data_IF_420458701964
#
_entry.id   IF_420458701964
#
_cell.length_a   1.000
_cell.length_b   1.000
_cell.length_c   1.000
_cell.angle_alpha   90.00
_cell.angle_beta   90.00
_cell.angle_gamma   90.00
#
_symmetry.space_group_name_H-M   'P 1'
#
loop_
_entity.id
_entity.type
_entity.pdbx_description
1 polymer ?
#
# COMPACT_ATOMS: atom_id res chain seq x y z
N UNK A 1 -29.59 -10.25 29.96
CA UNK A 1 -28.98 -8.58 30.09
C UNK A 1 -28.04 -7.65 29.09
N UNK A 2 -27.65 -8.45 28.11
CA UNK A 2 -26.74 -7.94 27.07
C UNK A 2 -28.06 -7.17 26.26
N UNK A 3 -29.05 -8.10 25.84
CA UNK A 3 -29.77 -7.63 24.64
C UNK A 3 -30.40 -7.10 25.36
N UNK A 4 -30.51 -6.58 26.79
CA UNK A 4 -31.37 -5.17 27.03
C UNK A 4 -30.68 -3.44 26.92
N UNK A 5 -29.08 -4.21 27.44
CA UNK A 5 -28.22 -2.98 27.33
C UNK A 5 -28.21 -2.68 25.75
N UNK A 6 -28.18 -3.43 25.07
CA UNK A 6 -28.02 -3.37 23.63
C UNK A 6 -29.32 -2.65 22.86
N UNK A 7 -30.49 -2.94 23.44
CA UNK A 7 -31.57 -1.95 23.30
C UNK A 7 -31.50 -0.86 23.81
N UNK A 8 -31.42 -0.33 25.12
CA UNK A 8 -31.51 0.34 25.51
C UNK A 8 -30.69 2.01 24.56
N UNK A 9 -29.18 1.43 24.86
CA UNK A 9 -28.38 1.78 23.57
C UNK A 9 -28.56 2.51 22.19
N UNK A 10 -29.22 1.52 21.64
CA UNK A 10 -30.13 1.27 20.26
C UNK A 10 -30.68 2.45 20.21
N UNK A 11 -32.20 2.72 21.11
CA UNK A 11 -32.82 3.54 21.64
C UNK A 11 -32.74 5.21 22.32
N UNK A 12 -31.16 4.72 22.63
CA UNK A 12 -30.67 6.44 22.91
C UNK A 12 -30.26 6.82 21.29
N UNK A 13 -29.13 5.83 21.10
CA UNK A 13 -29.27 5.90 19.52
C UNK A 13 -30.20 6.52 18.32
N UNK A 14 -31.59 6.18 18.39
CA UNK A 14 -32.66 6.55 17.81
C UNK A 14 -33.39 8.10 18.16
N UNK A 15 -32.88 8.74 19.41
CA UNK A 15 -33.25 10.01 20.10
C UNK A 15 -32.26 10.64 19.56
N UNK A 16 -30.77 10.90 18.94
CA UNK A 16 -30.05 11.74 18.58
C UNK A 16 -30.30 12.25 17.30
N UNK A 17 -30.68 13.94 17.52
CA UNK A 17 -31.37 14.81 16.80
C UNK A 17 -29.97 15.50 15.75
N UNK A 18 -30.25 15.52 14.28
CA UNK A 18 -29.14 16.39 13.93
C UNK A 18 -28.57 17.46 13.96
N UNK A 19 -27.72 17.35 14.80
CA UNK A 19 -26.89 18.77 14.59
C UNK A 19 -25.74 19.17 13.73
N UNK A 20 -26.60 20.05 12.34
CA UNK A 20 -25.75 20.09 11.50
C UNK A 20 -25.70 21.89 11.28
N UNK A 21 -24.26 22.21 11.48
CA UNK A 21 -23.96 23.83 11.23
C UNK A 21 -23.11 24.22 12.18
N UNK A 22 -22.08 24.47 11.41
CA UNK A 22 -20.38 25.36 11.65
C UNK A 22 -21.60 26.77 12.38
N UNK A 23 -20.93 26.81 13.92
CA UNK A 23 -20.61 28.18 14.26
C UNK A 23 -20.12 27.87 16.00
N UNK A 24 -18.98 28.22 16.31
CA UNK A 24 -18.06 28.50 17.46
C UNK A 24 -19.02 28.63 18.06
N UNK A 25 -19.61 28.02 19.41
CA UNK A 25 -20.52 28.62 20.82
C UNK A 25 -19.55 27.90 21.74
N UNK A 26 -18.68 28.70 22.95
CA UNK A 26 -18.68 28.23 24.21
C UNK A 26 -20.09 27.80 24.84
N UNK A 27 -20.24 26.45 24.43
CA UNK A 27 -21.51 26.26 25.07
C UNK A 27 -21.22 25.00 26.13
N UNK A 28 -21.61 25.77 27.55
CA UNK A 28 -21.43 25.57 29.08
C UNK A 28 -22.41 23.80 29.16
N UNK A 29 -22.00 23.13 29.96
CA UNK A 29 -22.67 22.15 30.18
C UNK A 29 -22.54 20.33 29.44
N UNK A 30 -22.33 19.76 30.24
CA UNK A 30 -22.07 18.29 29.56
C UNK A 30 -23.18 17.67 28.61
N UNK A 31 -22.89 17.10 27.44
CA UNK A 31 -24.03 17.01 26.99
C UNK A 31 -24.91 15.54 27.27
N UNK A 32 -26.26 15.53 27.33
CA UNK A 32 -27.18 15.11 27.57
C UNK A 32 -27.07 13.44 27.83
N UNK A 33 -26.13 13.00 26.62
CA UNK A 33 -25.94 11.80 26.83
C UNK A 33 -25.19 11.19 27.53
N UNK A 34 -24.10 11.63 28.50
CA UNK A 34 -23.07 11.47 29.11
C UNK A 34 -24.03 11.97 30.62
N UNK A 35 -25.02 13.03 31.09
CA UNK A 35 -25.76 12.85 32.15
C UNK A 35 -26.53 11.92 32.26
N UNK A 36 -26.93 11.43 30.72
CA UNK A 36 -27.75 10.51 31.16
C UNK A 36 -27.55 8.78 31.14
N UNK A 37 -26.19 8.66 30.69
CA UNK A 37 -25.35 7.58 31.21
C UNK A 37 -24.66 7.37 32.43
N UNK A 38 -24.36 8.45 33.00
CA UNK A 38 -24.13 8.66 34.67
C UNK A 38 -24.99 8.54 35.48
N UNK A 39 -26.32 9.06 34.85
CA UNK A 39 -27.64 8.87 35.67
C UNK A 39 -28.23 7.48 35.09
N UNK A 40 -27.73 6.85 34.69
CA UNK A 40 -28.43 4.67 34.50
C UNK A 40 -27.03 4.51 34.91
N UNK A 41 -26.01 4.44 34.93
CA UNK A 41 -25.15 3.56 35.82
C UNK A 41 -25.10 4.41 37.22
N UNK A 42 -25.78 5.48 37.65
CA UNK A 42 -25.78 5.58 39.02
C UNK A 42 -27.11 4.82 39.55
N UNK A 43 -28.41 4.95 38.77
CA UNK A 43 -29.47 4.34 38.96
C UNK A 43 -28.94 2.53 39.07
N UNK A 44 -28.17 2.16 37.97
CA UNK A 44 -28.24 0.59 37.83
C UNK A 44 -27.22 0.20 39.17
N UNK A 45 -26.28 1.04 39.77
CA UNK A 45 -25.68 0.88 40.83
C UNK A 45 -26.16 1.02 41.70
N UNK A 46 -27.41 1.98 42.55
CA UNK A 46 -28.10 2.44 43.45
C UNK A 46 -29.23 1.25 43.39
N UNK A 47 -29.99 0.52 42.09
CA UNK A 47 -30.78 -0.13 41.61
C UNK A 47 -30.64 -1.23 42.77
N UNK A 48 -29.07 -1.81 41.98
CA UNK A 48 -28.96 -2.90 42.70
C UNK A 48 -27.92 -3.14 43.80
N UNK A 49 -27.39 -1.87 44.60
CA UNK A 49 -27.14 -1.63 46.24
C UNK A 49 -28.30 -1.95 47.48
N UNK A 50 -29.50 -1.40 46.65
CA UNK A 50 -30.47 -1.05 47.34
C UNK A 50 -31.24 -2.71 47.21
N UNK A 51 -30.94 -3.11 46.30
CA UNK A 51 -31.41 -4.91 46.03
C UNK A 51 -30.20 -5.92 46.15
N UNK A 52 -29.47 -5.53 46.82
CA UNK A 52 -28.40 -6.69 47.54
C UNK A 52 -28.35 -6.10 49.21
N UNK A 53 -28.60 -5.11 49.64
CA UNK A 53 -28.51 -4.79 50.72
C UNK A 53 -28.92 -5.83 51.80
N UNK A 54 -30.55 -6.92 51.08
CA UNK A 54 -31.18 -7.92 52.33
C UNK A 54 -30.54 -9.26 52.03
N UNK A 55 -29.52 -8.88 50.59
CA UNK A 55 -29.18 -10.40 50.38
C UNK A 55 -27.52 -10.16 50.50
N UNK A 56 -27.19 -10.56 51.22
CA UNK A 56 -25.57 -10.94 51.23
C UNK A 56 -24.50 -12.11 50.53
N UNK A 57 -25.16 -12.01 49.21
CA UNK A 57 -24.49 -13.40 48.47
C UNK A 57 -23.89 -12.93 47.34
N UNK A 58 -22.61 -12.75 46.92
CA UNK A 58 -21.90 -12.51 45.92
C UNK A 58 -22.04 -12.89 44.40
N UNK A 59 -23.30 -13.79 44.45
CA UNK A 59 -23.71 -14.73 43.27
C UNK A 59 -24.99 -14.98 42.89
N UNK A 60 -25.43 -13.49 42.86
CA UNK A 60 -27.19 -13.49 42.79
C UNK A 60 -27.08 -13.49 40.98
N UNK A 61 -27.68 -14.58 40.61
CA UNK A 61 -27.73 -14.53 39.04
C UNK A 61 -26.80 -14.72 37.87
N UNK A 62 -25.48 -15.15 38.62
CA UNK A 62 -24.71 -15.45 37.22
C UNK A 62 -23.74 -14.58 36.49
N UNK A 63 -24.14 -13.56 37.30
CA UNK A 63 -23.33 -11.77 36.84
C UNK A 63 -22.00 -12.32 37.48
N UNK A 64 -20.89 -11.94 36.49
CA UNK A 64 -20.01 -11.82 37.14
C UNK A 64 -19.77 -10.02 37.44
N UNK A 65 -18.96 -9.34 38.73
CA UNK A 65 -18.33 -8.13 39.05
C UNK A 65 -17.15 -8.40 38.66
N UNK A 66 -16.76 -7.03 38.65
CA UNK A 66 -15.40 -6.86 38.82
C UNK A 66 -13.80 -7.07 39.66
N UNK A 67 -14.58 -7.22 40.92
CA UNK A 67 -13.72 -7.14 42.55
C UNK A 67 -13.15 -6.14 42.76
N UNK A 68 -12.39 -6.39 43.87
CA UNK A 68 -11.41 -5.09 44.44
C UNK A 68 -10.21 -4.79 43.07
N UNK A 69 -10.31 -3.32 43.49
CA UNK A 69 -9.57 -2.99 42.76
C UNK A 69 -8.04 -2.20 43.46
N UNK A 70 -7.30 -2.10 43.69
CA UNK A 70 -5.99 -1.42 44.42
C UNK A 70 -6.41 -0.68 44.09
N UNK A 71 -6.74 0.62 45.78
CA UNK A 71 -6.48 2.18 45.25
C UNK A 71 -4.72 2.26 44.93
N UNK A 72 -4.82 3.87 44.12
CA UNK A 72 -4.02 4.14 44.29
C UNK A 72 -2.67 4.05 42.72
N UNK A 73 -1.66 4.27 43.03
CA UNK A 73 -0.85 4.12 41.93
C UNK A 73 0.20 3.03 41.88
N UNK A 74 0.66 2.39 41.47
CA UNK A 74 1.73 1.20 41.04
C UNK A 74 2.82 2.17 41.10
N UNK A 75 3.45 1.28 42.46
CA UNK A 75 4.86 1.75 42.56
C UNK A 75 5.59 1.98 41.71
N UNK A 76 6.46 2.60 41.43
CA UNK A 76 7.22 2.43 40.17
C UNK A 76 8.30 1.24 40.35
N UNK A 77 8.34 0.48 39.15
CA UNK A 77 9.25 -0.66 39.15
C UNK A 77 10.17 -0.69 37.79
N UNK A 78 11.17 -1.29 38.37
CA UNK A 78 12.40 -1.06 37.41
C UNK A 78 11.69 -2.49 36.52
N UNK A 79 11.89 -2.71 35.25
CA UNK A 79 11.96 -4.07 34.77
C UNK A 79 12.82 -4.60 34.66
N UNK A 80 13.04 -5.62 35.54
CA UNK A 80 13.93 -6.55 36.38
C UNK A 80 14.19 -7.18 35.01
N UNK A 81 15.42 -6.98 34.46
CA UNK A 81 16.25 -7.68 33.60
C UNK A 81 17.27 -8.88 34.29
N UNK A 82 16.75 -10.52 33.92
CA UNK A 82 17.26 -11.01 34.74
C UNK A 82 17.95 -12.28 33.96
N UNK A 83 18.72 -13.24 33.69
CA UNK A 83 19.31 -14.04 33.34
C UNK A 83 18.58 -14.95 34.35
N UNK A 84 18.10 -16.29 33.88
CA UNK A 84 17.04 -16.97 34.95
C UNK A 84 17.85 -17.48 36.17
N UNK A 85 19.10 -17.53 36.12
CA UNK A 85 20.15 -18.29 37.15
C UNK A 85 19.88 -17.66 38.67
N UNK A 86 19.68 -16.01 38.28
CA UNK A 86 19.18 -15.48 39.60
C UNK A 86 18.09 -15.40 40.43
N UNK A 87 18.38 -16.60 41.20
CA UNK A 87 17.32 -16.73 42.10
C UNK A 87 17.40 -16.14 43.44
N UNK A 88 16.86 -14.98 43.76
CA UNK A 88 17.14 -14.26 45.00
C UNK A 88 16.10 -14.68 46.01
N UNK A 89 16.99 -15.53 46.83
CA UNK A 89 16.02 -16.45 48.06
C UNK A 89 15.69 -15.27 48.93
N UNK A 90 14.60 -14.62 49.18
CA UNK A 90 14.17 -13.68 49.99
C UNK A 90 13.32 -14.60 50.40
N UNK A 91 13.45 -15.19 51.83
CA UNK A 91 12.70 -15.81 52.40
C UNK A 91 12.29 -14.57 53.96
N UNK A 92 11.12 -14.11 52.98
CA UNK A 92 10.02 -13.32 54.06
C UNK A 92 8.91 -14.46 54.76
N UNK A 93 9.59 -15.13 55.46
CA UNK A 93 8.13 -15.92 56.83
C UNK A 93 6.87 -14.70 56.92
N UNK A 94 6.32 -14.86 56.22
CA UNK A 94 4.80 -14.76 56.73
C UNK A 94 3.36 -15.09 55.36
N UNK A 95 3.09 -16.29 55.78
CA UNK A 95 1.52 -16.50 54.88
C UNK A 95 0.85 -16.08 54.16
N UNK A 96 0.92 -16.17 52.51
CA UNK A 96 -0.84 -16.38 51.95
C UNK A 96 -0.41 -17.46 51.45
N UNK A 97 -1.95 -18.57 51.69
CA UNK A 97 -2.07 -19.49 50.93
C UNK A 97 -3.00 -19.03 49.66
N UNK A 98 -2.61 -19.21 48.29
CA UNK A 98 -3.39 -18.99 47.14
C UNK A 98 -4.83 -20.12 47.42
N UNK A 99 -5.81 -19.21 47.44
CA UNK A 99 -7.44 -19.70 47.26
C UNK A 99 -7.99 -19.12 45.71
N UNK A 100 -7.98 -19.66 44.77
CA UNK A 100 -9.06 -19.60 43.74
C UNK A 100 -9.43 -18.44 43.43
N UNK A 101 -8.75 -17.41 42.89
CA UNK A 101 -8.70 -16.27 42.20
C UNK A 101 -7.12 -15.83 41.45
N UNK A 102 -7.43 -15.26 40.45
CA UNK A 102 -6.55 -14.60 39.76
C UNK A 102 -5.96 -13.28 40.65
N UNK A 103 -5.15 -13.24 41.59
CA UNK A 103 -4.18 -11.93 42.51
C UNK A 103 -3.40 -11.85 41.15
N UNK A 104 -3.73 -10.65 40.22
CA UNK A 104 -3.13 -9.66 39.36
C UNK A 104 -1.85 -9.34 40.65
N UNK A 105 -0.53 -9.62 40.24
CA UNK A 105 0.34 -9.28 41.43
C UNK A 105 1.23 -8.20 41.02
N UNK A 106 0.95 -6.95 40.69
CA UNK A 106 1.71 -5.86 39.99
C UNK A 106 3.44 -6.14 40.01
N UNK A 107 3.48 -6.37 40.93
CA UNK A 107 4.87 -6.30 42.06
C UNK A 107 6.14 -6.96 41.04
N UNK A 108 6.13 -7.62 40.33
CA UNK A 108 6.92 -8.84 39.40
C UNK A 108 6.60 -8.78 37.76
N UNK A 109 7.13 -7.59 37.45
CA UNK A 109 7.20 -7.65 35.62
C UNK A 109 8.50 -8.14 35.78
N UNK A 110 9.24 -8.80 34.89
CA UNK A 110 10.29 -9.86 34.69
C UNK A 110 10.39 -10.09 33.54
N UNK A 111 11.53 -9.45 32.84
CA UNK A 111 12.02 -9.83 31.44
C UNK A 111 13.23 -10.57 31.41
N UNK A 112 13.25 -12.00 30.99
CA UNK A 112 14.44 -12.53 31.02
C UNK A 112 15.06 -12.45 29.99
N UNK A 113 16.27 -12.19 30.08
CA UNK A 113 17.63 -11.64 29.61
C UNK A 113 18.42 -13.29 28.95
N UNK A 114 18.33 -14.48 29.52
CA UNK A 114 18.87 -15.45 29.25
C UNK A 114 18.43 -16.03 27.39
N UNK A 115 19.74 -16.08 26.72
CA UNK A 115 19.50 -16.96 25.20
C UNK A 115 18.29 -16.70 24.68
N UNK A 116 17.30 -17.68 24.45
CA UNK A 116 16.50 -17.53 23.07
C UNK A 116 15.25 -16.88 23.73
N UNK A 117 15.09 -16.70 25.16
CA UNK A 117 14.02 -16.08 25.50
C UNK A 117 14.06 -14.91 25.19
N UNK A 118 15.01 -13.73 25.25
CA UNK A 118 15.10 -12.50 25.06
C UNK A 118 14.80 -12.24 23.18
N UNK A 119 14.92 -13.32 22.57
CA UNK A 119 14.56 -13.81 21.15
C UNK A 119 13.17 -13.64 21.27
N UNK A 120 12.47 -14.46 21.71
CA UNK A 120 11.19 -14.91 21.87
C UNK A 120 10.33 -13.51 22.52
N UNK A 121 11.05 -12.85 23.31
CA UNK A 121 10.21 -11.41 24.16
C UNK A 121 10.58 -10.59 22.89
N UNK A 122 11.14 -10.37 21.94
CA UNK A 122 11.69 -9.68 20.98
C UNK A 122 10.84 -9.78 19.66
N UNK A 123 10.35 -11.09 19.45
CA UNK A 123 9.69 -11.54 18.66
C UNK A 123 8.03 -11.45 19.04
N UNK A 124 7.72 -10.94 20.12
CA UNK A 124 6.73 -11.52 20.32
C UNK A 124 6.22 -9.98 20.66
N UNK A 125 6.85 -9.03 20.89
CA UNK A 125 6.67 -7.28 21.23
C UNK A 125 7.16 -6.67 19.95
N UNK A 126 7.89 -7.12 18.55
CA UNK A 126 7.34 -6.68 17.51
C UNK A 126 5.96 -6.40 16.90
N UNK A 127 5.31 -7.98 16.86
CA UNK A 127 4.05 -7.38 16.02
C UNK A 127 3.51 -6.38 16.55
N UNK A 128 3.42 -6.49 18.32
CA UNK A 128 2.85 -5.30 19.16
C UNK A 128 2.97 -3.76 18.75
N UNK A 129 4.21 -3.64 18.84
CA UNK A 129 4.93 -2.15 18.31
C UNK A 129 4.54 -1.94 17.04
N UNK A 130 4.43 -2.87 15.89
CA UNK A 130 3.52 -2.50 14.55
C UNK A 130 2.35 -2.41 14.30
N UNK A 131 1.61 -2.64 15.28
CA UNK A 131 0.14 -2.72 14.83
C UNK A 131 -0.20 -1.39 15.85
N UNK A 132 0.34 -1.52 16.83
CA UNK A 132 0.57 0.23 17.87
C UNK A 132 0.27 1.36 17.51
N UNK A 133 1.85 1.60 16.80
CA UNK A 133 2.14 2.74 15.61
C UNK A 133 1.37 2.43 14.50
N UNK A 134 1.00 1.60 13.76
CA UNK A 134 0.04 1.88 12.69
C UNK A 134 -1.42 2.43 12.85
N UNK A 135 -1.81 1.93 13.73
CA UNK A 135 -3.11 2.32 14.87
C UNK A 135 -2.93 4.03 15.28
N UNK A 136 -1.84 4.41 15.57
CA UNK A 136 -1.77 5.77 16.22
C UNK A 136 -1.26 6.43 15.13
N UNK A 137 -0.43 6.08 13.96
CA UNK A 137 -0.38 6.83 12.89
C UNK A 137 -1.42 6.97 11.58
N UNK A 138 -2.10 6.18 11.46
CA UNK A 138 -3.05 5.62 10.61
C UNK A 138 -4.49 6.92 10.80
N UNK A 139 -4.38 6.93 12.51
CA UNK A 139 -5.66 8.16 13.46
C UNK A 139 -4.73 9.52 13.29
N UNK A 140 -3.88 9.50 13.37
CA UNK A 140 -3.07 10.65 13.16
C UNK A 140 -3.56 11.23 11.90
N UNK A 141 -3.08 10.81 10.64
CA UNK A 141 -3.05 11.22 9.49
C UNK A 141 -4.65 11.45 9.24
N UNK A 142 -5.69 10.47 9.61
CA UNK A 142 -6.87 10.54 9.32
C UNK A 142 -7.54 12.06 9.59
N UNK A 143 -7.08 12.30 10.50
CA UNK A 143 -7.59 13.76 11.52
C UNK A 143 -6.64 15.33 10.96
N UNK A 144 -4.94 14.53 10.56
CA UNK A 144 -4.50 16.03 9.84
C UNK A 144 -4.87 16.11 8.85
N UNK A 145 -5.60 15.09 7.62
CA UNK A 145 -6.25 15.24 6.50
C UNK A 145 -7.33 16.00 6.53
N UNK A 146 -8.19 15.81 7.79
CA UNK A 146 -9.24 16.48 8.02
C UNK A 146 -9.37 17.69 8.37
N UNK A 147 -8.35 18.21 9.33
CA UNK A 147 -8.35 19.45 9.85
C UNK A 147 -6.85 20.49 8.97
N UNK A 148 -6.35 19.82 8.02
CA UNK A 148 -5.23 20.49 7.24
C UNK A 148 -4.39 20.18 7.80
N UNK A 149 -3.89 20.36 9.12
CA UNK A 149 -2.15 20.24 9.47
C UNK A 149 -1.04 19.09 9.22
N UNK A 150 0.26 19.00 9.16
CA UNK A 150 0.62 18.04 8.43
C UNK A 150 1.24 16.76 10.00
N UNK A 151 1.29 15.85 9.88
CA UNK A 151 1.65 15.25 10.67
C UNK A 151 2.85 14.28 10.40
N UNK A 152 3.84 14.49 11.25
CA UNK A 152 5.43 13.48 11.22
C UNK A 152 5.48 12.11 11.64
N UNK A 153 5.29 11.39 10.89
CA UNK A 153 5.17 9.98 11.60
C UNK A 153 6.62 9.42 12.55
N UNK A 154 8.15 10.01 11.98
CA UNK A 154 8.67 9.99 12.92
C UNK A 154 8.84 10.67 14.61
N UNK A 155 8.19 11.62 14.32
CA UNK A 155 8.16 12.31 15.79
C UNK A 155 6.62 11.61 16.53
N UNK A 156 5.77 11.19 15.78
CA UNK A 156 4.72 10.09 16.40
C UNK A 156 5.13 8.68 17.11
N UNK A 157 6.35 8.19 16.04
CA UNK A 157 6.90 6.78 16.20
C UNK A 157 7.46 7.49 17.55
N UNK A 158 8.46 8.58 18.02
CA UNK A 158 9.27 8.72 19.21
C UNK A 158 8.42 8.95 20.55
N UNK A 159 7.20 9.37 19.92
CA UNK A 159 6.22 10.18 21.30
C UNK A 159 5.39 8.34 21.60
N UNK A 160 5.03 7.64 20.69
CA UNK A 160 4.59 6.39 21.23
C UNK A 160 5.45 5.20 21.78
N UNK A 161 6.85 5.58 21.61
CA UNK A 161 8.30 4.39 22.13
C UNK A 161 8.31 5.27 23.25
N UNK A 162 7.95 6.92 24.02
CA UNK A 162 8.26 7.23 25.03
C UNK A 162 7.58 6.70 25.94
N UNK A 163 6.47 7.01 25.51
CA UNK A 163 5.14 7.10 25.95
C UNK A 163 4.91 5.72 26.69
N UNK A 164 5.29 4.63 26.33
CA UNK A 164 5.10 2.94 26.35
C UNK A 164 6.11 2.69 27.16
N UNK A 165 7.43 3.35 27.30
CA UNK A 165 8.55 3.22 28.24
C UNK A 165 8.41 3.93 29.64
N UNK A 166 7.91 4.84 29.59
CA UNK A 166 7.36 5.13 30.96
C UNK A 166 6.46 4.49 31.41
N UNK A 167 5.04 4.14 30.51
CA UNK A 167 4.63 3.27 30.81
C UNK A 167 4.66 1.99 31.51
N UNK A 168 5.79 1.14 31.35
CA UNK A 168 6.90 0.16 31.15
C UNK A 168 7.08 0.66 32.80
N UNK A 169 8.02 1.55 33.32
CA UNK A 169 8.19 1.63 34.83
C UNK A 169 7.00 1.50 35.85
N UNK A 170 5.85 1.63 35.56
CA UNK A 170 4.49 1.63 36.20
C UNK A 170 3.83 0.44 36.24
N UNK A 171 4.29 -0.64 35.67
CA UNK A 171 3.59 -1.78 34.94
C UNK A 171 2.76 -1.44 34.12
N UNK A 172 2.69 -1.23 33.23
CA UNK A 172 1.86 -0.35 32.05
C UNK A 172 1.83 -1.65 30.93
N UNK A 173 0.95 -1.57 30.25
CA UNK A 173 0.99 -2.32 29.30
C UNK A 173 1.18 -1.56 27.56
N UNK A 174 1.19 -1.66 26.84
CA UNK A 174 1.88 -1.11 25.43
C UNK A 174 0.72 0.00 25.26
N UNK A 175 0.79 1.16 25.10
CA UNK A 175 -0.01 2.40 24.94
C UNK A 175 -0.11 2.45 23.49
N UNK A 176 -1.13 2.54 22.61
CA UNK A 176 -1.71 2.54 21.17
C UNK A 176 -2.62 4.36 21.39
N UNK A 177 -2.75 4.51 20.15
CA UNK A 177 -3.38 6.02 19.85
C UNK A 177 -4.89 5.29 19.71
N UNK A 178 -6.06 5.89 20.79
CA UNK A 178 -7.16 5.44 20.90
C UNK A 178 -8.19 6.29 19.32
N UNK A 179 -8.93 5.30 18.73
CA UNK A 179 -9.81 5.99 17.58
C UNK A 179 -10.73 6.30 18.32
N UNK A 180 -11.40 5.73 19.42
CA UNK A 180 -12.90 5.71 20.28
C UNK A 180 -12.33 7.59 20.80
N UNK A 181 -11.40 7.80 21.31
CA UNK A 181 -11.49 8.73 22.42
C UNK A 181 -10.77 9.81 21.38
N UNK A 182 -10.27 9.64 21.09
CA UNK A 182 -10.00 10.80 19.56
C UNK A 182 -11.05 11.21 19.33
N UNK A 183 -11.63 10.39 18.48
CA UNK A 183 -12.79 10.83 17.58
C UNK A 183 -13.89 11.54 18.24
N UNK A 184 -14.17 11.03 19.78
CA UNK A 184 -14.99 12.21 20.97
C UNK A 184 -14.47 12.80 20.93
N UNK A 185 -12.82 13.50 21.35
CA UNK A 185 -12.28 14.26 21.25
C UNK A 185 -12.39 15.65 19.99
N UNK A 186 -12.28 14.93 19.21
CA UNK A 186 -12.39 15.45 17.49
C UNK A 186 -13.87 16.74 17.33
N UNK A 187 -14.90 15.33 18.10
CA UNK A 187 -16.37 15.60 17.67
C UNK A 187 -16.83 16.74 19.05
N UNK A 188 -16.23 16.98 20.09
CA UNK A 188 -15.81 17.82 20.88
C UNK A 188 -15.44 18.84 21.01
N UNK A 189 -14.57 19.00 20.04
CA UNK A 189 -13.94 20.26 19.32
C UNK A 189 -12.91 21.10 20.34
N UNK A 190 -11.76 19.43 21.01
CA UNK A 190 -10.47 19.91 21.18
C UNK A 190 -9.12 20.14 20.52
N UNK A 191 -8.83 21.40 20.78
CA UNK A 191 -8.06 21.54 19.90
C UNK A 191 -6.70 21.65 20.11
N UNK A 192 -6.02 20.97 21.53
CA UNK A 192 -4.73 21.24 21.76
C UNK A 192 -4.58 19.79 22.89
N UNK A 193 -3.47 19.51 22.83
CA UNK A 193 -3.25 18.48 23.53
C UNK A 193 -3.47 18.69 25.17
N UNK A 194 -3.17 19.72 25.73
CA UNK A 194 -3.80 20.08 26.92
C UNK A 194 -5.00 19.17 27.34
N UNK A 195 -5.97 18.97 26.52
CA UNK A 195 -7.33 17.57 26.67
C UNK A 195 -6.87 16.62 26.84
N UNK A 196 -5.85 16.33 26.53
CA UNK A 196 -5.28 14.81 27.25
C UNK A 196 -4.57 14.44 28.36
N UNK A 197 -3.93 15.49 28.34
CA UNK A 197 -3.11 15.92 29.99
C UNK A 197 -4.63 16.05 31.00
N UNK A 198 -5.42 16.74 31.43
CA UNK A 198 -6.60 17.05 31.94
C UNK A 198 -7.12 15.49 31.69
N UNK A 199 -7.34 14.95 31.08
CA UNK A 199 -8.26 13.55 31.16
C UNK A 199 -6.78 12.82 31.88
N UNK A 200 -5.65 12.33 32.02
CA UNK A 200 -5.09 11.68 32.74
C UNK A 200 -5.19 12.22 33.96
N UNK A 201 -5.10 13.69 33.79
CA UNK A 201 -5.31 14.20 35.69
C UNK A 201 -6.69 13.59 36.18
N UNK A 202 -7.74 14.09 35.39
CA UNK A 202 -8.68 13.19 36.35
C UNK A 202 -8.69 11.90 36.14
N UNK A 203 -8.11 11.55 35.55
CA UNK A 203 -8.19 9.66 35.71
C UNK A 203 -7.17 9.39 37.26
N UNK A 204 -6.18 10.01 37.14
CA UNK A 204 -5.69 9.93 38.45
C UNK A 204 -6.43 9.83 39.26
N UNK A 205 -7.34 11.14 39.97
CA UNK A 205 -8.06 11.24 40.35
C UNK A 205 -9.39 10.52 40.79
N UNK A 206 -10.08 10.30 39.81
CA UNK A 206 -11.08 8.85 39.70
C UNK A 206 -10.02 7.43 40.15
N UNK A 207 -9.10 7.44 40.26
CA UNK A 207 -8.28 5.95 40.35
C UNK A 207 -8.10 6.07 41.82
N UNK A 208 -7.82 7.30 42.50
CA UNK A 208 -7.62 7.57 43.91
C UNK A 208 -8.87 7.53 44.76
N UNK A 209 -10.17 8.06 44.27
CA UNK A 209 -11.24 8.38 45.17
C UNK A 209 -12.28 7.93 44.76
N UNK A 210 -12.00 6.80 43.81
CA UNK A 210 -13.42 6.37 42.98
C UNK A 210 -13.05 4.71 42.88
N UNK A 211 -11.97 4.25 43.18
CA UNK A 211 -11.63 2.50 43.01
C UNK A 211 -12.47 2.08 43.82
N UNK A 212 -13.50 1.96 44.93
CA UNK A 212 -14.50 1.48 45.59
C UNK A 212 -15.60 1.69 44.82
N UNK A 213 -15.96 2.42 44.12
CA UNK A 213 -17.19 2.23 43.25
C UNK A 213 -16.84 1.11 42.38
N UNK A 214 -15.93 1.44 41.53
CA UNK A 214 -15.62 0.00 40.69
C UNK A 214 -16.08 -1.13 41.06
N UNK A 215 -15.80 -1.52 42.42
CA UNK A 215 -15.92 -2.58 42.63
C UNK A 215 -17.59 -3.50 42.56
N UNK A 216 -18.42 -2.57 42.34
CA UNK A 216 -19.88 -2.83 42.22
C UNK A 216 -20.01 -3.07 40.47
N UNK A 217 -18.98 -2.93 39.73
CA UNK A 217 -19.16 -2.89 38.13
C UNK A 217 -19.59 -4.34 37.69
N UNK A 218 -20.74 -4.63 36.75
CA UNK A 218 -20.94 -5.50 36.46
C UNK A 218 -20.19 -5.44 34.97
N UNK A 219 -19.72 -7.06 34.77
CA UNK A 219 -18.59 -7.66 33.44
C UNK A 219 -19.39 -7.09 32.00
N UNK A 220 -20.90 -7.35 32.24
CA UNK A 220 -21.35 -7.17 31.06
C UNK A 220 -21.77 -5.92 30.35
N UNK A 221 -21.49 -5.22 31.58
CA UNK A 221 -21.96 -3.71 31.21
C UNK A 221 -20.81 -3.24 29.91
N UNK A 222 -19.61 -3.80 31.08
CA UNK A 222 -18.33 -2.93 30.18
C UNK A 222 -17.83 -3.60 28.74
N UNK A 223 -18.52 -4.85 28.80
CA UNK A 223 -18.77 -5.72 26.98
C UNK A 223 -19.83 -5.19 26.01
N UNK A 224 -21.01 -4.59 26.73
CA UNK A 224 -21.72 -3.85 25.89
C UNK A 224 -21.25 -2.31 25.27
N UNK A 225 -20.49 -1.57 26.11
CA UNK A 225 -19.86 -0.41 26.13
C UNK A 225 -18.77 -0.88 24.91
N UNK A 226 -18.10 -1.96 24.89
CA UNK A 226 -16.96 -2.27 23.89
C UNK A 226 -17.90 -2.65 22.54
N UNK A 227 -18.62 -3.38 22.53
CA UNK A 227 -19.41 -4.05 21.62
C UNK A 227 -20.33 -2.38 20.74
N UNK A 228 -20.41 -1.95 21.33
CA UNK A 228 -21.24 -0.41 20.83
C UNK A 228 -20.66 0.68 20.18
N UNK A 229 -19.55 0.84 20.70
CA UNK A 229 -18.28 1.26 19.65
C UNK A 229 -17.57 0.49 18.83
N UNK A 230 -17.30 -0.74 18.83
CA UNK A 230 -16.95 -0.79 17.63
C UNK A 230 -17.53 -1.08 16.65
N UNK A 231 -19.17 -1.00 17.12
CA UNK A 231 -20.00 -1.38 15.86
C UNK A 231 -20.14 0.40 14.91
N UNK A 232 -19.61 1.04 15.21
CA UNK A 232 -19.95 2.65 14.58
C UNK A 232 -18.12 3.16 13.97
N UNK A 233 -17.20 1.76 14.42
CA UNK A 233 -15.68 1.93 13.96
C UNK A 233 -16.12 0.88 12.32
N UNK A 234 -16.97 0.63 11.81
CA UNK A 234 -17.21 -0.65 11.30
C UNK A 234 -17.96 0.69 9.47
N UNK A 235 -16.93 0.44 8.49
CA UNK A 235 -17.31 1.36 7.27
C UNK A 235 -17.68 0.63 6.48
N UNK A 236 -18.73 0.53 6.10
CA UNK A 236 -19.13 -0.70 5.35
C UNK A 236 -19.33 0.46 4.06
N UNK A 237 -18.94 1.64 3.69
CA UNK A 237 -19.13 3.13 2.59
C UNK A 237 -17.81 2.36 2.06
N UNK A 238 -16.88 2.03 2.48
CA UNK A 238 -15.36 1.69 2.26
C UNK A 238 -15.46 0.37 1.18
N UNK A 239 -15.94 -0.64 1.57
CA UNK A 239 -16.17 -1.83 1.29
C UNK A 239 -16.86 -1.54 -0.55
N UNK A 240 -18.28 -0.42 -0.25
CA UNK A 240 -18.47 -0.76 -1.68
C UNK A 240 -17.79 0.51 -2.31
N UNK A 241 -17.30 0.99 -1.72
CA UNK A 241 -16.53 2.27 -2.36
C UNK A 241 -15.31 1.90 -3.48
N UNK A 242 -14.59 0.07 -2.70
CA UNK A 242 -13.34 -0.51 -3.04
C UNK A 242 -14.25 -1.37 -4.26
N UNK A 243 -15.64 -2.15 -4.45
CA UNK A 243 -16.40 -2.62 -5.18
C UNK A 243 -16.47 -2.09 -6.71
N UNK A 244 -16.94 -0.65 -6.49
CA UNK A 244 -16.97 0.41 -7.35
C UNK A 244 -16.01 1.11 -8.18
N UNK A 245 -14.69 0.82 -7.49
CA UNK A 245 -13.67 1.39 -8.10
C UNK A 245 -12.77 0.16 -8.68
N UNK A 246 -12.50 -0.86 -7.99
CA UNK A 246 -11.36 -1.89 -8.63
C UNK A 246 -11.62 -2.80 -7.84
N UNK A 247 -11.85 -4.16 -7.99
CA UNK A 247 -12.20 -5.43 -7.49
C UNK A 247 -10.99 -6.02 -6.72
N UNK A 248 -9.77 -5.27 -7.26
CA UNK A 248 -8.80 -6.00 -6.57
C UNK A 248 -8.09 -5.49 -5.61
N UNK A 249 -8.27 -4.35 -4.97
CA UNK A 249 -8.58 -3.32 -3.85
C UNK A 249 -9.28 -4.22 -2.90
N UNK A 250 -11.02 -4.13 -3.43
CA UNK A 250 -11.94 -5.03 -2.84
C UNK A 250 -11.12 -6.34 -2.09
N UNK A 251 -10.37 -6.92 -3.34
CA UNK A 251 -9.94 -8.70 -3.24
C UNK A 251 -8.79 -8.47 -1.95
N UNK A 252 -8.07 -7.52 -1.89
CA UNK A 252 -6.74 -7.42 -0.48
C UNK A 252 -7.55 -7.01 0.59
N UNK A 253 -9.20 -5.91 0.63
CA UNK A 253 -9.80 -5.65 2.25
C UNK A 253 -10.36 -6.80 2.62
N UNK A 254 -10.94 -7.85 1.86
CA UNK A 254 -11.52 -9.27 1.83
C UNK A 254 -10.51 -9.94 2.67
N UNK A 255 -9.40 -10.48 1.98
CA UNK A 255 -8.16 -10.89 2.24
C UNK A 255 -7.50 -10.76 3.52
N UNK A 256 -7.43 -8.96 3.74
CA UNK A 256 -7.25 -8.55 5.46
C UNK A 256 -7.77 -8.96 6.37
N UNK A 257 -9.20 -8.91 5.86
CA UNK A 257 -10.43 -9.16 6.69
C UNK A 257 -10.19 -10.86 6.83
N UNK A 258 -10.61 -12.04 6.52
CA UNK A 258 -10.25 -13.03 6.91
C UNK A 258 -9.04 -13.72 7.07
N UNK A 259 -8.03 -12.91 6.48
CA UNK A 259 -6.67 -13.07 7.33
C UNK A 259 -6.58 -13.07 9.03
N UNK A 260 -7.25 -11.91 9.41
CA UNK A 260 -7.25 -11.62 10.60
C UNK A 260 -8.00 -11.90 11.30
N UNK A 261 -9.51 -12.57 10.72
CA UNK A 261 -10.76 -12.98 11.46
C UNK A 261 -10.39 -14.41 12.31
N UNK A 262 -8.86 -15.20 11.13
CA UNK A 262 -8.87 -16.32 11.61
C UNK A 262 -7.37 -16.56 12.06
N UNK A 263 -6.70 -16.01 11.71
CA UNK A 263 -5.45 -15.90 12.42
C UNK A 263 -4.66 -15.34 13.55
N UNK A 264 -5.77 -14.00 13.90
CA UNK A 264 -5.71 -13.13 14.57
C UNK A 264 -5.09 -11.74 14.02
N UNK A 265 -5.06 -10.35 14.36
CA UNK A 265 -4.17 -9.04 14.11
C UNK A 265 -2.87 -8.65 13.52
N UNK A 266 -2.02 -9.62 14.35
CA UNK A 266 -0.72 -9.78 14.35
C UNK A 266 -0.17 -10.67 12.76
N UNK A 267 -0.67 -11.44 12.42
CA UNK A 267 -0.75 -12.21 10.93
C UNK A 267 -1.26 -11.73 9.97
N UNK A 268 -2.85 -11.09 10.44
CA UNK A 268 -3.81 -10.56 9.60
C UNK A 268 -3.21 -9.02 8.97
N UNK A 269 -2.11 -8.55 9.68
CA UNK A 269 -1.51 -7.14 9.34
C UNK A 269 -0.27 -7.98 8.35
N UNK A 270 0.31 -8.40 8.72
CA UNK A 270 1.24 -9.38 7.77
C UNK A 270 1.39 -9.54 6.69
N UNK A 271 0.19 -10.21 6.33
CA UNK A 271 -0.53 -10.87 5.29
C UNK A 271 -1.22 -10.15 4.40
N UNK A 272 -1.91 -9.28 4.98
CA UNK A 272 -2.68 -8.06 3.69
C UNK A 272 -1.44 -6.72 3.53
N UNK A 273 -0.24 -6.73 3.99
CA UNK A 273 0.79 -6.01 3.69
C UNK A 273 1.54 -6.79 2.72
N UNK A 274 1.77 -8.17 2.86
CA UNK A 274 2.54 -8.77 1.86
C UNK A 274 1.39 -9.16 0.52
N UNK A 275 0.04 -9.30 1.04
CA UNK A 275 -0.76 -9.37 -0.68
C UNK A 275 -0.74 -8.02 -1.35
N UNK A 276 -0.70 -6.99 -0.52
CA UNK A 276 -1.08 -5.54 -1.02
C UNK A 276 0.84 -5.29 -1.64
N UNK A 277 2.13 -5.54 -1.18
CA UNK A 277 3.16 -5.64 -1.95
C UNK A 277 3.11 -6.87 -3.32
N UNK A 278 2.44 -7.86 -2.90
CA UNK A 278 2.28 -8.35 -4.41
C UNK A 278 1.59 -8.16 -5.22
N UNK A 279 0.53 -7.51 -5.21
CA UNK A 279 -0.52 -7.09 -6.14
C UNK A 279 0.61 -5.53 -6.84
N UNK A 280 1.36 -5.12 -6.04
CA UNK A 280 1.67 -4.19 -6.21
C UNK A 280 3.24 -4.63 -7.74
N UNK A 281 3.35 -5.64 -6.51
CA UNK A 281 4.67 -5.81 -8.09
C UNK A 281 4.08 -6.38 -8.91
N UNK A 282 2.84 -7.24 -8.84
CA UNK A 282 1.95 -8.07 -10.13
C UNK A 282 1.77 -6.91 -10.84
N UNK A 283 1.62 -5.75 -10.52
CA UNK A 283 0.48 -5.13 -11.56
C UNK A 283 2.10 -3.88 -12.33
N UNK A 284 3.05 -3.63 -11.64
CA UNK A 284 4.68 -3.60 -11.89
C UNK A 284 5.39 -4.23 -12.72
N UNK A 285 5.06 -5.62 -12.79
CA UNK A 285 5.49 -6.69 -13.64
C UNK A 285 4.64 -6.34 -15.35
N UNK A 286 3.65 -5.62 -14.96
CA UNK A 286 2.44 -6.08 -16.49
C UNK A 286 1.73 -5.13 -16.63
N UNK A 287 2.65 -3.88 -17.04
CA UNK A 287 2.17 -2.76 -17.31
C UNK A 287 1.43 -2.09 -18.62
N UNK A 288 0.75 -1.52 -18.67
CA UNK A 288 0.26 -1.50 -20.27
C UNK A 288 1.00 -1.17 -21.59
N UNK A 289 0.82 -2.00 -22.35
CA UNK A 289 1.71 -1.97 -23.46
C UNK A 289 0.65 -1.54 -24.44
N UNK A 290 0.80 -0.59 -25.01
CA UNK A 290 -0.30 -0.62 -26.62
C UNK A 290 0.21 -0.06 -27.62
N UNK A 291 -0.14 -0.17 -28.62
CA UNK A 291 -0.08 0.06 -29.94
C UNK A 291 -1.01 1.55 -30.45
N UNK A 292 -0.37 2.40 -30.95
CA UNK A 292 -0.43 3.69 -31.53
C UNK A 292 -1.07 4.34 -32.55
N UNK A 293 -2.41 4.69 -32.82
CA UNK A 293 -2.55 5.02 -34.18
C UNK A 293 -2.35 7.02 -34.47
N UNK A 294 -2.08 7.03 -35.71
CA UNK A 294 -2.31 9.15 -35.76
C UNK A 294 -3.52 9.21 -36.03
N UNK A 295 -3.74 10.19 -35.21
CA UNK A 295 -5.33 11.10 -35.46
C UNK A 295 -5.08 11.65 -36.82
N UNK A 296 -6.15 11.50 -37.79
CA UNK A 296 -6.22 12.38 -39.12
C UNK A 296 -6.07 13.41 -38.84
N UNK A 297 -5.69 14.19 -40.00
CA UNK A 297 -5.24 15.92 -40.09
C UNK A 297 -4.64 16.18 -38.66
N UNK A 298 -3.99 15.54 -37.98
CA UNK A 298 -2.81 15.67 -36.69
C UNK A 298 -1.37 15.42 -36.43
N UNK A 299 -0.89 15.88 -35.21
CA UNK A 299 0.57 15.05 -35.92
C UNK A 299 -0.01 13.92 -33.83
N UNK A 300 -1.13 13.92 -33.87
CA UNK A 300 -1.23 13.28 -32.40
C UNK A 300 -1.28 11.45 -32.54
N UNK A 301 -0.49 10.96 -31.60
CA UNK A 301 -0.88 9.47 -31.58
C UNK A 301 -1.70 8.69 -30.17
N UNK A 302 -2.30 7.98 -30.37
CA UNK A 302 -3.26 7.79 -29.33
C UNK A 302 -3.46 5.94 -29.64
N UNK A 303 -3.95 5.54 -28.62
CA UNK A 303 -4.05 4.10 -28.25
C UNK A 303 -5.25 3.74 -28.93
N UNK A 304 -5.17 2.64 -30.12
CA UNK A 304 -6.16 2.45 -30.94
C UNK A 304 -7.12 2.01 -30.04
N UNK A 305 -7.32 1.33 -29.18
CA UNK A 305 -8.37 0.56 -28.58
C UNK A 305 -9.56 1.35 -27.68
N UNK A 306 -8.89 3.01 -27.84
CA UNK A 306 -10.13 3.66 -27.00
C UNK A 306 -10.81 4.81 -27.81
N UNK A 307 -9.24 5.20 -29.23
CA UNK A 307 -9.47 6.24 -30.39
C UNK A 307 -10.07 5.39 -31.60
N UNK A 308 -11.19 5.13 -32.13
CA UNK A 308 -11.49 4.35 -33.14
C UNK A 308 -11.04 5.29 -34.04
N UNK A 309 -11.02 6.47 -34.39
CA UNK A 309 -10.49 7.23 -35.52
C UNK A 309 -9.08 7.06 -35.81
N UNK A 310 -8.12 6.34 -34.93
CA UNK A 310 -6.60 6.86 -34.38
C UNK A 310 -6.11 5.79 -35.77
N UNK A 311 -5.40 6.21 -36.91
CA UNK A 311 -4.86 5.25 -37.94
C UNK A 311 -3.56 4.54 -37.72
N UNK A 312 -3.51 3.61 -38.54
CA UNK A 312 -2.05 3.00 -37.73
C UNK A 312 -1.79 3.09 -39.13
N UNK A 313 -0.15 3.53 -39.69
CA UNK A 313 0.83 3.67 -40.92
C UNK A 313 0.81 2.56 -41.41
N UNK A 314 1.11 2.30 -42.66
CA UNK A 314 1.17 0.98 -43.04
C UNK A 314 2.75 0.90 -43.26
N UNK A 315 3.39 -0.55 -42.66
CA UNK A 315 4.47 -0.59 -42.58
C UNK A 315 5.23 -0.26 -41.36
N UNK A 316 4.43 0.75 -40.51
CA UNK A 316 4.77 1.41 -39.10
C UNK A 316 4.32 1.17 -37.99
N UNK A 317 4.85 0.08 -36.95
CA UNK A 317 4.41 -0.16 -35.87
C UNK A 317 4.94 0.32 -34.83
N UNK A 318 3.69 1.66 -34.15
CA UNK A 318 4.22 2.81 -33.19
C UNK A 318 3.75 2.01 -31.60
N UNK A 319 4.53 2.00 -31.16
CA UNK A 319 4.14 0.92 -29.55
C UNK A 319 4.74 2.05 -28.38
N UNK A 320 4.00 1.89 -27.32
CA UNK A 320 4.29 3.23 -26.21
C UNK A 320 4.64 1.99 -24.95
N UNK A 321 5.17 1.39 -24.30
CA UNK A 321 5.11 0.92 -22.57
C UNK A 321 5.25 2.03 -21.54
N UNK A 322 3.82 2.11 -21.05
CA UNK A 322 3.32 2.80 -20.04
C UNK A 322 4.14 2.27 -18.88
N UNK A 323 5.36 2.52 -18.77
CA UNK A 323 5.79 2.01 -17.12
C UNK A 323 7.36 2.59 -17.49
N UNK A 324 8.24 2.06 -16.77
CA UNK A 324 9.91 2.32 -16.58
C UNK A 324 10.05 0.81 -16.50
N UNK A 325 11.27 0.52 -17.52
CA UNK A 325 11.64 -0.63 -17.79
C UNK A 325 12.96 -1.40 -16.59
N UNK A 326 12.68 -1.96 -16.35
CA UNK A 326 13.55 -2.87 -14.59
C UNK A 326 13.49 -4.55 -15.03
N UNK A 327 13.89 -5.14 -14.08
CA UNK A 327 14.12 -6.77 -14.14
C UNK A 327 12.85 -7.25 -13.85
N UNK A 328 11.60 -7.20 -13.44
CA UNK A 328 10.57 -7.77 -13.27
C UNK A 328 9.74 -7.20 -14.32
N UNK A 329 9.78 -6.75 -14.97
CA UNK A 329 8.98 -6.62 -16.30
C UNK A 329 9.56 -6.23 -17.83
N UNK A 330 10.81 -6.81 -17.72
CA UNK A 330 11.79 -7.33 -19.19
C UNK A 330 11.39 -8.42 -19.95
N UNK A 331 11.14 -9.34 -19.52
CA UNK A 331 10.49 -10.29 -19.99
C UNK A 331 9.07 -10.04 -21.16
N UNK A 332 8.18 -9.60 -19.89
CA UNK A 332 6.72 -9.21 -20.33
C UNK A 332 7.11 -8.23 -21.03
N UNK A 333 7.96 -7.16 -21.43
CA UNK A 333 8.55 -6.16 -22.89
C UNK A 333 8.75 -6.93 -23.65
N UNK A 334 9.55 -7.85 -23.76
CA UNK A 334 10.14 -8.24 -24.92
C UNK A 334 8.89 -9.47 -25.61
N UNK A 335 8.38 -10.20 -24.87
CA UNK A 335 7.12 -11.12 -25.24
C UNK A 335 6.51 -10.47 -25.96
N UNK A 336 5.69 -9.44 -24.89
CA UNK A 336 4.87 -8.55 -25.92
C UNK A 336 5.15 -7.79 -27.30
N UNK A 337 6.52 -7.05 -27.09
CA UNK A 337 6.75 -6.65 -28.30
C UNK A 337 7.07 -7.76 -29.55
N UNK A 338 7.60 -8.60 -29.49
CA UNK A 338 7.56 -10.00 -30.17
C UNK A 338 6.04 -10.25 -30.49
N UNK A 339 5.03 -10.19 -29.82
CA UNK A 339 3.53 -10.43 -30.25
C UNK A 339 3.21 -9.34 -31.26
N UNK A 340 3.01 -8.34 -30.38
CA UNK A 340 3.11 -7.51 -31.73
C UNK A 340 3.50 -7.15 -33.21
N UNK A 341 5.13 -7.64 -33.11
CA UNK A 341 5.53 -7.71 -34.56
C UNK A 341 5.35 -8.97 -35.17
N UNK A 342 4.76 -9.88 -34.73
CA UNK A 342 3.85 -11.31 -35.49
C UNK A 342 2.77 -10.76 -36.06
N UNK A 343 1.81 -10.27 -34.92
CA UNK A 343 0.29 -9.95 -35.15
C UNK A 343 0.51 -8.78 -36.71
N UNK A 344 1.69 -7.53 -36.84
CA UNK A 344 1.93 -7.07 -37.44
C UNK A 344 2.30 -7.23 -38.91
N UNK A 345 2.66 -8.77 -38.90
CA UNK A 345 3.29 -9.48 -40.05
C UNK A 345 1.86 -10.29 -40.54
N UNK A 346 1.02 -10.48 -39.77
CA UNK A 346 -0.16 -11.05 -40.13
C UNK A 346 -1.24 -10.32 -41.05
N UNK A 347 -1.28 -9.09 -40.89
CA UNK A 347 -2.04 -8.07 -41.10
C UNK A 347 -2.06 -8.07 -43.04
N UNK A 348 -2.61 -8.79 -43.71
CA UNK A 348 -2.75 -8.51 -45.20
C UNK A 348 -3.68 -7.64 -45.17
N UNK A 349 -3.79 -6.38 -45.55
CA UNK A 349 -4.82 -6.07 -45.88
C UNK A 349 -4.62 -4.83 -47.46
N UNK A 350 -5.60 -5.21 -48.03
CA UNK A 350 -5.94 -5.47 -49.21
C UNK A 350 -4.82 -5.62 -50.71
N UNK A 351 -4.11 -7.18 -50.59
CA UNK A 351 -3.35 -7.41 -51.14
C UNK A 351 -1.87 -7.01 -51.31
N UNK A 352 -1.69 -5.69 -50.54
CA UNK A 352 -0.85 -5.18 -50.22
C UNK A 352 0.48 -6.06 -49.77
N UNK A 353 1.48 -6.35 -49.13
CA UNK A 353 2.28 -6.93 -48.32
C UNK A 353 3.14 -6.12 -47.08
N UNK A 354 1.67 -5.94 -46.26
CA UNK A 354 1.91 -4.80 -45.43
C UNK A 354 2.47 -5.23 -43.68
N UNK A 355 3.67 -6.01 -44.01
CA UNK A 355 4.85 -6.55 -42.89
C UNK A 355 5.47 -5.22 -42.80
N UNK A 356 5.86 -5.38 -41.23
CA UNK A 356 5.74 -4.16 -40.68
C UNK A 356 7.65 -4.76 -40.95
N UNK A 357 8.19 -3.04 -40.98
CA UNK A 357 9.54 -3.16 -41.72
C UNK A 357 9.90 -2.31 -40.42
N UNK A 358 9.34 -1.26 -39.90
CA UNK A 358 10.15 -0.47 -38.87
C UNK A 358 9.10 -0.52 -37.60
N UNK A 359 9.60 -0.52 -36.45
CA UNK A 359 8.99 0.00 -34.79
C UNK A 359 9.19 1.42 -34.39
N UNK A 360 8.34 1.81 -33.66
CA UNK A 360 9.09 3.61 -33.32
C UNK A 360 8.29 3.19 -31.85
N UNK A 361 9.56 2.99 -30.85
CA UNK A 361 8.77 3.02 -29.49
C UNK A 361 8.79 4.76 -28.75
N UNK A 362 7.60 4.37 -27.99
CA UNK A 362 7.57 5.60 -27.58
C UNK A 362 7.96 5.73 -25.93
N UNK A 363 8.82 6.45 -25.48
CA UNK A 363 9.97 6.28 -24.45
C UNK A 363 9.20 7.18 -23.78
N UNK A 364 8.14 7.98 -23.38
CA UNK A 364 8.04 8.96 -22.89
C UNK A 364 7.35 8.71 -21.63
N UNK A 365 7.13 7.88 -21.18
CA UNK A 365 6.47 6.86 -20.03
C UNK A 365 7.36 6.16 -19.47
N UNK A 366 9.07 5.98 -20.29
CA UNK A 366 9.69 4.94 -18.88
C UNK A 366 10.61 6.00 -18.76
N UNK A 367 10.87 6.40 -17.49
CA UNK A 367 11.88 6.82 -16.71
C UNK A 367 12.95 6.80 -16.17
N UNK A 368 12.89 5.23 -15.85
CA UNK A 368 14.26 4.24 -15.37
C UNK A 368 14.50 3.11 -16.61
N UNK A 369 15.78 2.79 -16.68
CA UNK A 369 15.98 1.57 -17.41
C UNK A 369 16.77 0.80 -16.60
N UNK A 370 16.94 -0.32 -16.41
CA UNK A 370 18.21 -0.93 -15.18
C UNK A 370 18.86 -1.58 -16.22
N UNK A 371 19.69 -2.25 -16.07
CA UNK A 371 20.94 -2.66 -16.56
C UNK A 371 20.31 -4.05 -16.91
N UNK A 372 19.29 -5.24 -16.48
CA UNK A 372 19.19 -6.13 -17.02
C UNK A 372 17.77 -5.64 -18.04
N UNK A 373 17.04 -4.83 -17.66
CA UNK A 373 16.04 -4.16 -19.28
C UNK A 373 16.98 -3.39 -20.18
N UNK A 374 18.03 -3.15 -20.24
CA UNK A 374 19.33 -2.53 -21.39
C UNK A 374 19.48 -3.61 -22.19
N UNK A 375 20.10 -4.64 -20.90
CA UNK A 375 20.42 -6.24 -21.75
C UNK A 375 19.71 -6.50 -22.34
N UNK A 376 18.18 -6.72 -22.11
CA UNK A 376 16.92 -6.94 -22.66
C UNK A 376 16.66 -6.29 -24.20
N UNK A 377 16.52 -5.15 -24.42
CA UNK A 377 16.66 -4.23 -25.13
C UNK A 377 17.77 -4.35 -26.23
N UNK A 378 19.13 -4.28 -26.32
CA UNK A 378 19.87 -5.01 -26.66
C UNK A 378 19.73 -6.15 -27.56
N UNK A 379 19.21 -7.51 -27.02
CA UNK A 379 19.01 -8.93 -27.36
C UNK A 379 17.52 -8.78 -28.19
N UNK A 380 16.87 -8.02 -28.03
CA UNK A 380 15.77 -7.33 -29.04
C UNK A 380 15.95 -6.59 -30.09
N UNK A 381 16.86 -5.97 -29.93
CA UNK A 381 17.43 -5.18 -30.66
C UNK A 381 17.98 -5.96 -32.36
N UNK A 382 18.86 -7.01 -31.41
CA UNK A 382 19.78 -7.75 -32.14
C UNK A 382 18.33 -8.76 -33.02
N UNK A 383 17.66 -9.51 -32.25
CA UNK A 383 16.46 -10.29 -32.80
C UNK A 383 15.76 -9.01 -34.03
N UNK A 384 15.44 -8.05 -33.89
CA UNK A 384 14.69 -7.34 -34.81
C UNK A 384 15.52 -6.94 -36.18
N UNK A 385 17.06 -6.50 -35.65
CA UNK A 385 17.81 -6.25 -36.75
C UNK A 385 17.97 -7.28 -37.76
N UNK A 386 18.25 -9.13 -37.38
CA UNK A 386 17.55 -10.28 -38.11
C UNK A 386 16.78 -10.29 -38.75
N UNK A 387 15.68 -9.67 -38.32
CA UNK A 387 14.16 -10.01 -39.20
C UNK A 387 14.45 -8.82 -40.04
N UNK A 388 15.48 -7.85 -40.38
CA UNK A 388 15.07 -6.83 -41.04
C UNK A 388 14.17 -5.86 -40.93
N UNK A 389 13.89 -5.38 -39.69
CA UNK A 389 12.91 -4.75 -38.80
C UNK A 389 14.01 -3.61 -37.76
N UNK A 390 13.50 -2.03 -38.92
CA UNK A 390 14.71 -1.06 -37.96
C UNK A 390 13.75 -0.57 -36.96
N UNK A 391 14.42 -0.35 -35.72
CA UNK A 391 13.75 -0.05 -34.35
C UNK A 391 14.56 1.59 -33.68
N UNK A 392 13.21 2.31 -33.80
CA UNK A 392 13.50 3.64 -33.59
C UNK A 392 12.93 4.23 -32.46
N UNK A 393 13.34 5.02 -31.69
CA UNK A 393 13.01 5.24 -30.27
C UNK A 393 12.58 7.04 -30.45
N UNK A 394 11.05 7.64 -29.89
CA UNK A 394 11.09 8.50 -29.60
C UNK A 394 10.74 9.12 -28.39
N UNK A 395 10.52 10.60 -28.02
CA UNK A 395 10.08 10.94 -26.47
C UNK A 395 11.47 10.19 -25.82
N UNK A 396 12.53 9.90 -26.17
CA UNK A 396 13.80 9.57 -25.41
C UNK A 396 14.08 10.57 -24.08
N UNK A 397 13.76 10.40 -22.95
CA UNK A 397 15.31 11.37 -21.77
C UNK A 397 16.04 11.33 -22.29
N UNK A 398 17.14 12.50 -21.50
CA UNK A 398 18.70 12.55 -21.62
C UNK A 398 19.37 11.76 -21.06
N UNK A 399 18.69 11.26 -19.64
CA UNK A 399 19.31 10.22 -19.29
C UNK A 399 19.16 8.95 -19.74
N UNK A 400 18.12 8.64 -19.80
CA UNK A 400 17.70 7.08 -20.77
C UNK A 400 18.99 6.77 -21.61
N UNK A 401 18.92 8.37 -23.20
CA UNK A 401 19.72 8.37 -24.08
C UNK A 401 21.12 7.97 -23.98
N UNK A 402 21.58 8.78 -22.56
CA UNK A 402 23.16 8.28 -22.11
C UNK A 402 23.00 6.94 -21.74
N UNK A 403 22.30 5.97 -21.25
CA UNK A 403 22.03 5.01 -20.39
C UNK A 403 22.30 3.73 -21.54
N UNK A 404 21.28 4.03 -22.48
CA UNK A 404 21.24 3.37 -23.80
C UNK A 404 22.91 3.58 -24.37
N UNK A 405 22.73 4.72 -24.94
CA UNK A 405 24.23 4.92 -25.28
C UNK A 405 25.58 4.27 -25.13
N UNK A 406 25.92 4.23 -23.71
CA UNK A 406 26.70 3.64 -22.97
C UNK A 406 26.48 1.78 -23.12
N UNK A 407 25.54 1.51 -22.90
CA UNK A 407 25.51 -0.19 -23.26
C UNK A 407 25.57 -0.50 -24.14
N UNK A 408 24.74 0.54 -25.40
CA UNK A 408 25.33 -0.48 -26.95
C UNK A 408 26.48 0.27 -26.97
N UNK A 409 26.99 0.87 -26.61
CA UNK A 409 28.77 1.26 -27.05
C UNK A 409 29.51 -0.17 -26.20
N UNK A 410 29.54 -0.86 -25.54
CA UNK A 410 29.97 -1.45 -24.46
C UNK A 410 29.69 -3.30 -24.91
N UNK A 411 28.81 -3.36 -26.03
CA UNK A 411 28.88 -4.55 -26.53
C UNK A 411 28.66 -4.35 -28.72
N UNK A 412 29.78 -3.57 -28.61
CA UNK A 412 30.13 -3.42 -29.98
C UNK A 412 28.89 -3.08 -31.14
N UNK A 413 27.55 -2.98 -30.50
CA UNK A 413 26.28 -2.90 -31.48
C UNK A 413 26.05 -1.34 -31.41
N UNK A 414 26.31 -0.22 -32.26
CA UNK A 414 26.32 0.77 -32.65
C UNK A 414 24.84 1.33 -32.87
N UNK A 415 23.92 1.18 -32.12
CA UNK A 415 22.38 2.37 -32.81
C UNK A 415 22.66 3.75 -33.56
N UNK A 416 22.66 3.67 -34.41
CA UNK A 416 22.75 5.11 -34.97
C UNK A 416 22.09 6.16 -34.23
N UNK A 417 23.16 7.58 -33.98
CA UNK A 417 22.22 8.44 -33.25
C UNK A 417 21.23 8.75 -34.07
N UNK A 418 20.81 8.50 -34.98
CA UNK A 418 19.53 9.09 -36.40
C UNK A 418 18.43 8.17 -35.93
N UNK A 419 18.55 6.99 -35.15
CA UNK A 419 17.18 6.39 -34.65
C UNK A 419 16.72 6.98 -33.28
N UNK A 420 16.97 7.88 -32.81
CA UNK A 420 16.75 8.56 -31.59
C UNK A 420 15.84 9.87 -32.49
N UNK A 421 14.45 10.38 -32.26
CA UNK A 421 14.01 11.00 -32.42
C UNK A 421 13.14 11.64 -30.87
N UNK A 422 13.09 13.35 -31.34
CA UNK A 422 12.63 14.20 -30.16
C UNK A 422 11.06 13.86 -29.67
N UNK A 423 10.25 13.71 -30.69
CA UNK A 423 8.98 13.14 -31.25
C UNK A 423 8.48 12.20 -31.79
N UNK A 424 7.29 11.38 -31.62
CA UNK A 424 6.69 10.47 -32.51
C UNK A 424 6.53 10.60 -34.12
N UNK A 425 5.89 11.75 -34.43
CA UNK A 425 5.60 12.08 -35.42
C UNK A 425 7.34 12.35 -36.81
N UNK A 426 8.49 12.96 -36.11
CA UNK A 426 9.25 12.72 -37.11
C UNK A 426 9.87 11.55 -37.08
N UNK A 427 9.80 10.55 -36.38
CA UNK A 427 10.38 9.08 -36.35
C UNK A 427 9.10 8.33 -37.52
N UNK A 428 8.45 8.38 -37.23
CA UNK A 428 6.92 7.47 -38.26
C UNK A 428 7.40 8.46 -39.64
N UNK A 429 7.49 9.76 -39.68
CA UNK A 429 8.20 10.07 -41.11
C UNK A 429 9.14 9.57 -41.72
N UNK A 430 10.55 9.61 -40.85
CA UNK A 430 11.11 8.94 -41.41
C UNK A 430 11.37 7.56 -41.76
N UNK A 431 10.54 6.94 -41.18
CA UNK A 431 10.25 5.33 -41.16
C UNK A 431 9.64 5.45 -42.97
N UNK A 432 8.55 6.06 -42.83
CA UNK A 432 8.07 6.13 -44.22
C UNK A 432 8.28 6.73 -44.91
N UNK A 433 9.37 7.48 -45.21
CA UNK A 433 10.11 8.15 -46.01
C UNK A 433 10.87 6.82 -46.65
N UNK A 434 12.00 6.06 -45.77
CA UNK A 434 13.27 4.50 -46.07
C UNK A 434 11.50 3.96 -46.48
N UNK A 435 10.61 3.34 -46.72
CA UNK A 435 9.21 2.55 -47.06
C UNK A 435 9.26 2.99 -48.44
N UNK A 436 8.63 4.33 -48.87
CA UNK A 436 8.35 4.81 -49.98
C UNK A 436 9.64 4.56 -50.64
N UNK A 437 11.11 5.04 -50.50
CA UNK A 437 12.47 4.47 -51.16
C UNK A 437 12.39 3.72 -52.23
N UNK A 438 12.27 2.29 -50.68
CA UNK A 438 12.52 1.28 -50.84
C UNK A 438 11.27 0.63 -52.33
N UNK A 439 10.20 1.13 -51.99
CA UNK A 439 9.08 0.57 -52.58
C UNK A 439 9.70 0.90 -54.06
N UNK A 440 9.65 2.35 -54.40
CA UNK A 440 10.28 2.88 -55.82
C UNK A 440 11.11 1.78 -56.36
N UNK A 441 12.13 1.50 -55.53
CA UNK A 441 13.16 1.04 -56.03
C UNK A 441 13.01 -0.22 -56.65
N UNK A 442 11.88 -1.24 -55.58
CA UNK A 442 11.46 -2.59 -56.13
C UNK A 442 10.92 -2.24 -57.21
N UNK A 443 9.72 -1.09 -58.00
CA UNK A 443 9.05 -1.31 -59.15
C UNK A 443 10.11 -0.57 -60.00
N UNK A 444 10.89 0.00 -60.20
CA UNK A 444 12.31 0.18 -61.28
C UNK A 444 12.66 -1.21 -61.71
N UNK A 445 12.98 -2.36 -61.18
CA UNK A 445 13.55 -3.53 -60.94
C UNK A 445 12.59 -4.53 -61.60
N UNK A 446 12.09 -4.41 -62.58
CA UNK A 446 11.22 -5.50 -63.24
C UNK A 446 11.57 -5.94 -64.22
N UNK A 447 12.00 -5.29 -65.60
CA UNK A 447 12.21 -5.72 -66.57
C UNK A 447 14.37 -6.17 -67.11
N UNK A 448 14.74 -6.13 -66.08
CA UNK A 448 16.04 -6.17 -67.09
C UNK A 448 16.97 -7.95 -66.72
N UNK A 449 16.23 -8.97 -66.94
CA UNK A 449 16.62 -9.66 -67.32
C UNK A 449 16.44 -10.32 -68.75
N UNK A 450 17.81 -9.54 -69.61
CA UNK A 450 17.49 -10.21 -70.90
C UNK A 450 18.74 -10.96 -71.15
N UNK A 451 18.87 -12.06 -71.68
CA UNK A 451 19.17 -13.00 -72.49
C UNK A 451 20.71 -12.86 -72.20
N UNK A 452 21.98 -13.68 -72.06
CA UNK A 452 23.02 -13.91 -72.93
C UNK A 452 22.98 -15.53 -72.35
N UNK A 453 22.23 -16.68 -73.52
CA UNK A 453 22.86 -17.45 -73.99
C UNK A 453 24.17 -17.54 -74.65
N UNK A 454 25.29 -18.44 -74.52
CA UNK A 454 25.99 -18.92 -75.43
C UNK A 454 26.76 -17.94 -76.37
N UNK A 455 28.01 -18.13 -76.33
CA UNK A 455 28.95 -18.00 -77.03
C UNK A 455 30.58 -18.51 -76.60
N UNK A 456 31.18 -19.51 -75.82
CA UNK A 456 32.50 -19.75 -75.71
C UNK A 456 33.48 -19.88 -76.48
N UNK A 457 34.66 -18.63 -76.25
CA UNK A 457 35.93 -19.64 -77.05
C UNK A 457 36.85 -18.38 -76.60
N UNK A 458 37.90 -18.73 -75.88
CA UNK A 458 38.98 -18.52 -75.30
C UNK A 458 39.76 -17.21 -74.74
N UNK A 459 40.28 -17.33 -73.68
CA UNK A 459 41.26 -16.52 -73.07
C UNK A 459 42.56 -16.78 -74.06
N UNK A 460 43.23 -15.65 -74.31
CA UNK A 460 44.37 -15.33 -74.28
C UNK A 460 44.64 -13.84 -75.19
N UNK A 461 45.99 -13.48 -74.55
CA UNK A 461 47.07 -12.09 -74.85
C UNK A 461 46.25 -10.84 -75.86
N UNK A 462 47.14 -9.71 -74.27
CA UNK A 462 47.81 -8.76 -75.28
C UNK A 462 47.07 -7.68 -75.76
N UNK A 463 47.15 -6.30 -75.54
CA UNK A 463 47.72 -5.27 -75.77
C UNK A 463 46.70 -4.11 -74.61
N UNK A 464 47.56 -3.20 -73.73
CA UNK A 464 48.82 -2.04 -73.91
C UNK A 464 48.05 -1.26 -75.29
N UNK A 465 47.27 -0.29 -74.36
CA UNK A 465 47.65 1.33 -74.54
C UNK A 465 46.40 1.95 -74.78
N UNK A 466 46.49 2.74 -74.27
CA UNK A 466 46.46 4.15 -73.87
C UNK A 466 46.00 5.36 -73.21
N UNK A 467 47.93 5.65 -72.81
CA UNK A 467 47.70 7.13 -72.14
C UNK A 467 47.06 8.21 -71.81
N UNK A 468 46.11 8.82 -70.43
CA UNK A 468 47.07 9.88 -70.05
C UNK A 468 46.55 11.08 -70.86
N UNK A 469 45.85 11.83 -70.44
CA UNK A 469 46.01 13.60 -70.69
C UNK A 469 45.04 13.72 -69.88
N UNK A 470 45.96 14.30 -68.70
CA UNK A 470 45.55 15.75 -67.78
C UNK A 470 44.62 15.35 -66.50
#
# INVERSE_FOLDING_TARGET
MGVGCIIVILLLQYCHVPFRGKKYYISSFLPVSLIMIILLISIMAIVRSSLQYPFNNKDIAGIKIVGSVPSGFPAPSIPLFYPDDFVMNITTNSTNVAVNGTVVDYSRFRVPISGNKLLQVFLNAWPLVFVGFAESISMAKYYGGKDGYRVDSNQELIAVGASCMVGGFFSGYVSTGSFSRSALGHATGCASCFSSLLTGLIMFVVIYVATPAFYYLPKPLLGAIVICTVLKVVDIHMVIYCYLTRYSELFVLLFSFFCTLFTGPEIGIVSAAGMSLALFIFRASRPRFVVMGRIPGTTLYRNVKYWPNAVVVPGVLVVRFDSELFFGNTVYFADNLKLFVEKAKLQTIDGVNNKTRVIVMDMSSVDHVDTSALQSMIEMHDLLTKNKILWYFANTREEIFKTLQAGWIVKEERVPAHHFFRHVHPAVQAASNILKSEYLVSEVKPDQEIEKNDEGTHAELLTDNLHETQ
#
